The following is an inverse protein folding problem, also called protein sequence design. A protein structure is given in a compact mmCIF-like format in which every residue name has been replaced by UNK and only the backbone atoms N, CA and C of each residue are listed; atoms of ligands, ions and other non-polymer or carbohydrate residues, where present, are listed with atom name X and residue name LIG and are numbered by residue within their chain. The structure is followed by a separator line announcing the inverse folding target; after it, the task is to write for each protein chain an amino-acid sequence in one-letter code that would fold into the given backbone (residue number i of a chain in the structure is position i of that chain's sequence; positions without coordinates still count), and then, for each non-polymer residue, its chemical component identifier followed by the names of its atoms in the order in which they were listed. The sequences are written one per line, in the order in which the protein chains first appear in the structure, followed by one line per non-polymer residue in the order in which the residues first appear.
data_IF_226794189208
#
_entry.id   IF_226794189208
#
_cell.length_a   1.000
_cell.length_b   1.000
_cell.length_c   1.000
_cell.angle_alpha   90.00
_cell.angle_beta   90.00
_cell.angle_gamma   90.00
#
_symmetry.space_group_name_H-M   'P 1'
#
loop_
_entity.id
_entity.type
_entity.pdbx_description
1 polymer ?
#
# COMPACT_ATOMS: atom_id res chain seq x y z
N UNK A 1 5.11 -12.73 7.00
CA UNK A 1 4.41 -11.30 6.37
C UNK A 1 3.03 -11.67 5.68
N UNK A 2 2.74 -12.58 5.57
CA UNK A 2 1.28 -12.72 4.44
C UNK A 2 -0.08 -12.47 5.53
N UNK A 3 -0.16 -12.82 6.85
CA UNK A 3 -0.67 -12.80 7.76
C UNK A 3 -1.59 -11.17 7.99
N UNK A 4 -0.49 -10.54 7.88
CA UNK A 4 -0.77 -8.80 8.07
C UNK A 4 -1.37 -8.28 6.87
N UNK A 5 -1.13 -8.99 5.22
CA UNK A 5 -1.77 -8.09 4.40
C UNK A 5 -3.40 -9.02 4.15
N UNK A 6 -3.35 -10.05 4.78
CA UNK A 6 -4.77 -10.66 4.64
C UNK A 6 -5.94 -9.68 5.42
N UNK A 7 -5.79 -8.72 6.54
CA UNK A 7 -6.46 -8.65 7.25
C UNK A 7 -6.78 -6.77 6.50
N UNK A 8 -6.17 -6.28 5.22
CA UNK A 8 -6.59 -5.25 5.22
C UNK A 8 -7.47 -5.29 4.26
N UNK A 9 -7.59 -6.07 3.21
CA UNK A 9 -8.97 -6.36 2.48
C UNK A 9 -10.31 -5.84 3.25
N UNK A 10 -10.23 -6.53 4.62
CA UNK A 10 -11.43 -6.10 5.26
C UNK A 10 -11.12 -4.42 6.45
N UNK A 11 -10.19 -3.38 5.60
CA UNK A 11 -10.40 -2.30 5.82
C UNK A 11 -11.44 -1.57 5.33
N UNK A 12 -12.29 -1.15 6.07
CA UNK A 12 -13.61 0.12 5.35
C UNK A 12 -12.98 1.32 4.56
N UNK A 13 -13.72 1.46 3.49
CA UNK A 13 -13.28 2.44 2.24
C UNK A 13 -14.81 3.09 2.19
N UNK A 14 -14.29 4.37 1.69
CA UNK A 14 -15.86 5.19 0.84
C UNK A 14 -16.40 4.11 0.05
N UNK A 15 -17.59 3.74 -0.16
CA UNK A 15 -18.00 3.22 -1.16
C UNK A 15 -17.28 1.63 -1.34
N UNK A 16 -17.18 1.58 -0.22
CA UNK A 16 -16.05 0.10 -0.55
C UNK A 16 -14.88 -0.13 -1.68
N UNK A 17 -14.94 0.97 -2.23
CA UNK A 17 -13.84 1.40 -3.34
C UNK A 17 -12.92 0.86 -2.86
N UNK A 18 -11.98 0.59 -1.80
CA UNK A 18 -10.54 -0.24 -1.58
C UNK A 18 -9.55 0.27 -2.34
N UNK A 19 -9.25 1.97 -2.62
CA UNK A 19 -8.47 2.49 -3.57
C UNK A 19 -7.08 2.37 -3.38
N UNK A 20 -6.89 1.61 -1.95
CA UNK A 20 -5.40 1.20 -2.06
C UNK A 20 -4.72 0.15 -2.58
N UNK A 21 -3.35 0.49 -2.83
CA UNK A 21 -2.48 -0.54 -3.32
C UNK A 21 -0.96 -0.27 -2.79
N UNK A 22 -0.45 -1.80 -2.40
CA UNK A 22 0.75 -2.12 -1.33
C UNK A 22 1.88 -2.22 -1.67
N UNK A 23 2.89 -1.53 -2.06
CA UNK A 23 4.12 -2.38 -2.85
C UNK A 23 5.32 -1.99 -1.26
N UNK A 24 5.74 -3.82 -1.16
CA UNK A 24 6.44 -4.08 -0.63
C UNK A 24 7.85 -3.92 -1.19
N UNK A 25 9.06 -3.20 -0.20
CA UNK A 25 9.99 -2.91 -0.58
C UNK A 25 10.81 -3.53 0.66
N UNK A 26 11.61 -4.51 -0.03
CA UNK A 26 13.08 -4.88 0.15
C UNK A 26 14.46 -4.76 0.11
N UNK A 27 15.57 -4.98 1.12
CA UNK A 27 16.38 -4.42 1.20
C UNK A 27 17.19 -3.52 -0.13
N UNK A 28 17.24 -4.23 -1.50
CA UNK A 28 17.67 -3.51 -2.70
C UNK A 28 16.93 -2.57 -3.50
N UNK A 29 15.92 -2.70 -3.24
CA UNK A 29 14.89 -1.67 -3.54
C UNK A 29 15.13 -0.36 -2.78
N UNK A 30 15.07 -0.59 -1.37
CA UNK A 30 15.17 0.36 -0.50
C UNK A 30 16.16 0.98 -0.62
N UNK A 31 17.56 0.68 -0.59
CA UNK A 31 18.41 1.63 -0.35
C UNK A 31 18.08 3.14 -1.75
N UNK A 32 17.67 2.81 -2.87
CA UNK A 32 17.14 3.45 -3.87
C UNK A 32 16.55 4.60 -2.85
N UNK A 33 15.30 3.92 -2.37
CA UNK A 33 14.53 5.21 -1.68
C UNK A 33 15.19 6.24 -0.63
N UNK A 34 16.61 5.50 0.08
CA UNK A 34 17.08 6.28 1.12
C UNK A 34 17.38 7.93 0.96
N UNK A 35 17.78 7.99 -0.50
CA UNK A 35 17.93 9.51 -0.55
C UNK A 35 16.39 10.57 -0.84
N UNK A 36 15.29 10.28 -0.74
CA UNK A 36 14.42 10.65 -0.73
C UNK A 36 13.59 10.85 0.37
N UNK A 37 14.20 10.31 1.87
CA UNK A 37 13.30 10.00 2.61
C UNK A 37 14.04 10.60 3.71
N UNK A 38 13.63 12.09 2.80
CA UNK A 38 14.38 13.32 4.42
C UNK A 38 13.32 13.10 5.51
N UNK A 39 14.00 13.04 6.58
CA UNK A 39 13.52 12.92 8.30
C UNK A 39 13.20 12.12 8.34
N UNK A 40 13.50 10.67 7.82
CA UNK A 40 12.94 9.47 7.99
C UNK A 40 14.10 7.88 7.40
N UNK A 41 15.51 8.46 7.38
CA UNK A 41 16.98 7.96 6.96
C UNK A 41 17.06 7.14 8.11
N UNK A 42 16.86 6.98 9.24
CA UNK A 42 16.99 6.00 10.24
C UNK A 42 16.15 4.66 10.08
N UNK A 43 14.89 4.99 10.08
CA UNK A 43 13.51 3.48 9.77
C UNK A 43 14.56 3.26 8.60
N UNK A 44 14.56 4.06 7.19
CA UNK A 44 14.80 3.81 6.26
C UNK A 44 16.06 2.32 6.26
N UNK A 45 16.95 2.80 6.60
CA UNK A 45 17.89 1.73 7.03
C UNK A 45 17.96 0.41 8.24
N UNK A 46 16.82 0.78 9.21
CA UNK A 46 16.95 -0.15 10.53
C UNK A 46 15.43 -1.49 9.53
N UNK A 47 15.01 -1.08 8.77
CA UNK A 47 13.51 -1.64 8.74
C UNK A 47 14.02 -3.51 7.70
N UNK A 48 13.35 -4.35 8.32
CA UNK A 48 13.54 -5.38 7.37
C UNK A 48 12.61 -5.38 6.19
N UNK A 49 11.50 -4.49 6.06
CA UNK A 49 11.02 -4.22 5.02
C UNK A 49 10.13 -2.59 5.02
N UNK A 50 9.98 -1.92 3.94
CA UNK A 50 8.75 -0.69 4.19
C UNK A 50 7.96 -1.34 3.06
N UNK A 51 6.46 -1.11 3.81
CA UNK A 51 5.21 -0.72 2.69
C UNK A 51 4.73 0.54 2.18
N UNK A 52 4.63 0.66 0.69
CA UNK A 52 4.18 2.00 0.36
C UNK A 52 2.69 1.83 -0.20
N UNK A 53 2.22 2.75 0.51
CA UNK A 53 0.52 2.64 0.77
C UNK A 53 0.07 3.81 -0.76
N UNK A 54 -0.05 3.29 -2.01
CA UNK A 54 -0.50 4.37 -3.22
C UNK A 54 -2.24 4.30 -3.27
N UNK A 55 -2.62 5.27 -2.85
CA UNK A 55 -4.33 5.58 -3.50
C UNK A 55 -4.48 6.13 -4.97
N UNK A 56 -5.31 4.94 -5.97
CA UNK A 56 -5.97 5.06 -6.89
C UNK A 56 -6.87 6.23 -7.10
N UNK A 57 -6.59 8.00 -7.13
CA UNK A 57 -7.48 8.57 -6.94
C UNK A 57 -8.61 8.73 -8.53
N UNK A 58 -8.74 8.37 -9.08
CA UNK A 58 -9.69 7.97 -10.58
C UNK A 58 -10.39 6.47 -9.84
N UNK A 59 -10.12 5.82 -8.81
CA UNK A 59 -10.71 5.12 -8.71
C UNK A 59 -12.45 5.02 -8.82
N UNK A 60 -12.83 6.36 -7.93
CA UNK A 60 -14.57 6.23 -8.40
C UNK A 60 -14.98 6.70 -9.19
N UNK A 61 -13.89 6.80 -10.92
CA UNK A 61 -14.52 6.77 -12.01
C UNK A 61 -14.43 5.63 -12.76
N UNK A 62 -13.40 4.57 -12.25
CA UNK A 62 -12.92 3.51 -12.64
C UNK A 62 -13.78 2.88 -11.49
N UNK A 63 -14.70 2.09 -11.45
CA UNK A 63 -14.91 0.97 -10.30
C UNK A 63 -14.75 0.19 -10.93
N UNK A 64 -13.85 -1.00 -10.53
CA UNK A 64 -14.13 -2.31 -10.98
C UNK A 64 -15.31 -3.16 -10.36
N UNK A 65 -16.39 -3.07 -11.30
CA UNK A 65 -17.53 -3.30 -11.05
C UNK A 65 -17.80 -5.14 -10.57
N UNK A 66 -16.84 -5.47 -9.09
CA UNK A 66 -17.77 -6.70 -8.93
C UNK A 66 -18.59 -6.29 -8.16
N UNK A 67 -19.88 -5.96 -8.72
CA UNK A 67 -21.44 -6.13 -8.34
C UNK A 67 -21.62 -8.05 -8.59
N UNK A 68 -21.35 -8.40 -7.18
CA UNK A 68 -22.07 -9.84 -7.15
C UNK A 68 -23.43 -9.51 -7.06
N UNK A 69 -24.19 -9.80 -7.62
CA UNK A 69 -26.41 -9.59 -7.94
C UNK A 69 -26.23 -10.70 -6.90
N UNK A 70 -27.08 -10.12 -6.38
CA UNK A 70 -28.75 -10.78 -5.14
C UNK A 70 -29.70 -10.65 -6.00
#
# INVERSE_FOLDING_TARGET
MEKNFNEIRFTPSSFDLQPWHFLLLVQAKIKKLQKYMIGNLQQTQNSSAIVLLCGNIQKSKNPNIFMKIN
#
